data_IF_162949051956
#
_entry.id   IF_162949051956
#
_cell.length_a   1.000
_cell.length_b   1.000
_cell.length_c   1.000
_cell.angle_alpha   90.00
_cell.angle_beta   90.00
_cell.angle_gamma   90.00
#
_symmetry.space_group_name_H-M   'P 1'
#
loop_
_entity.id
_entity.type
_entity.pdbx_description
1 polymer ?
#
# COMPACT_ATOMS: atom_id res chain seq x y z
N UNK A 1 -11.63 8.77 1.92
CA UNK A 1 -10.40 8.02 2.19
C UNK A 1 -8.99 8.08 2.84
N UNK A 2 -8.70 7.26 3.34
CA UNK A 2 -7.36 7.17 3.94
C UNK A 2 -6.20 6.99 3.15
N UNK A 3 -5.23 7.21 2.46
CA UNK A 3 -4.16 7.09 1.90
C UNK A 3 -2.67 6.39 1.94
N UNK A 4 -3.21 5.27 3.19
CA UNK A 4 -1.83 4.78 3.72
C UNK A 4 -1.81 3.08 3.14
N UNK A 5 -1.37 2.64 2.70
CA UNK A 5 -1.26 1.28 1.84
C UNK A 5 0.20 0.42 2.61
N UNK A 6 0.18 1.23 3.96
CA UNK A 6 1.26 0.20 4.87
C UNK A 6 0.45 0.23 6.30
N UNK A 7 -0.44 -0.51 7.20
CA UNK A 7 -0.97 -1.04 8.00
C UNK A 7 0.75 -1.44 9.15
N UNK A 8 1.97 -2.09 9.01
CA UNK A 8 2.69 -2.11 9.47
C UNK A 8 4.36 -2.46 9.25
N UNK A 9 5.21 -1.88 9.53
CA UNK A 9 6.64 -2.46 9.50
C UNK A 9 7.03 -3.24 9.89
N UNK A 10 7.53 -4.30 9.56
CA UNK A 10 7.72 -5.67 10.19
C UNK A 10 9.83 -5.99 10.04
N UNK A 11 10.38 -5.27 9.11
CA UNK A 11 11.65 -5.07 9.27
C UNK A 11 12.14 -3.55 8.83
N UNK A 12 13.35 -3.12 9.78
CA UNK A 12 13.68 -1.87 9.38
C UNK A 12 15.52 -2.08 9.51
N UNK A 13 16.10 -1.98 8.45
CA UNK A 13 17.40 -1.97 8.25
C UNK A 13 17.85 -0.20 7.18
N UNK A 14 18.15 0.65 8.13
CA UNK A 14 18.60 2.03 7.73
C UNK A 14 19.45 2.49 6.91
N UNK A 15 18.71 3.04 5.75
CA UNK A 15 19.27 3.22 4.35
C UNK A 15 19.53 2.02 3.26
N UNK A 16 18.79 0.30 3.45
CA UNK A 16 19.60 -0.36 3.10
C UNK A 16 18.02 -0.92 2.21
N UNK A 17 17.30 -0.95 3.67
CA UNK A 17 15.99 -2.28 3.57
C UNK A 17 14.99 -1.78 4.45
N UNK A 18 13.43 -2.03 3.99
CA UNK A 18 12.50 -2.07 4.66
C UNK A 18 11.38 -2.62 4.30
N UNK A 19 10.61 -3.39 5.19
CA UNK A 19 9.37 -4.17 4.94
C UNK A 19 8.01 -4.05 5.80
N UNK A 20 7.36 -3.53 5.02
CA UNK A 20 5.93 -3.56 5.18
C UNK A 20 4.69 -4.75 4.90
N UNK A 21 3.90 -4.69 5.87
CA UNK A 21 2.61 -5.04 5.67
C UNK A 21 1.73 -4.53 5.72
N UNK A 22 0.54 -4.59 4.52
CA UNK A 22 -0.59 -4.20 4.08
C UNK A 22 -1.72 -5.45 4.19
N UNK A 23 -2.77 -5.36 5.10
CA UNK A 23 -4.07 -6.38 5.37
C UNK A 23 -4.50 -5.69 4.33
N UNK A 24 -5.39 -6.61 3.42
CA UNK A 24 -6.37 -6.64 2.21
C UNK A 24 -7.71 -7.39 3.13
N UNK A 25 -8.53 -6.68 3.05
CA UNK A 25 -10.02 -6.94 3.53
C UNK A 25 -11.18 -6.39 2.97
N UNK A 26 -12.53 -7.21 2.27
CA UNK A 26 -13.43 -7.37 1.50
C UNK A 26 -14.53 -6.30 1.72
N UNK A 27 -13.26 -5.57 3.03
CA UNK A 27 -14.39 -4.04 3.70
C UNK A 27 -14.12 -3.10 2.96
N UNK A 28 -12.81 -3.28 2.11
CA UNK A 28 -11.93 -1.73 1.55
C UNK A 28 -12.79 -1.57 0.25
N UNK A 29 -13.74 -0.38 -0.32
CA UNK A 29 -14.16 0.38 -1.06
C UNK A 29 -13.56 0.13 -2.45
N UNK A 30 -12.17 0.27 -2.87
CA UNK A 30 -11.59 -0.03 -3.87
C UNK A 30 -11.95 -1.09 -4.69
N UNK A 31 -11.62 -2.49 -3.55
CA UNK A 31 -11.92 -4.06 -3.92
C UNK A 31 -13.30 -4.23 -4.54
N UNK A 32 -14.46 -3.10 -4.30
CA UNK A 32 -15.91 -3.57 -4.78
C UNK A 32 -16.12 -2.91 -6.38
N UNK A 33 -14.59 -1.56 -6.80
CA UNK A 33 -14.86 -1.34 -7.65
C UNK A 33 -13.71 -1.63 -8.66
N UNK A 34 -13.23 -2.73 -8.43
CA UNK A 34 -11.73 -3.17 -9.19
C UNK A 34 -11.66 -5.19 -9.09
N UNK A 35 -12.94 -5.71 -9.70
CA UNK A 35 -13.73 -5.06 -10.54
C UNK A 35 -15.33 -5.46 -10.45
N UNK A 36 -15.80 -4.48 -10.37
CA UNK A 36 -17.39 -4.76 -10.06
C UNK A 36 -18.33 -5.68 -10.70
N UNK A 37 -19.59 -6.11 -9.93
CA UNK A 37 -20.36 -7.17 -11.05
C UNK A 37 -21.04 -6.20 -12.28
N UNK A 38 -21.24 -7.15 -13.04
CA UNK A 38 -21.71 -6.57 -14.60
C UNK A 38 -22.75 -7.77 -14.48
N UNK A 39 -24.16 -7.14 -15.91
CA UNK A 39 -25.02 -8.15 -15.62
C UNK A 39 -24.79 -9.37 -16.53
N UNK A 40 -23.76 -9.72 -16.84
CA UNK A 40 -22.96 -10.85 -17.40
C UNK A 40 -21.91 -11.80 -16.44
N UNK A 41 -21.22 -11.07 -15.19
CA UNK A 41 -19.98 -11.61 -14.49
C UNK A 41 -20.58 -10.81 -13.05
N UNK A 42 -20.31 -11.96 -11.78
CA UNK A 42 -20.34 -11.68 -10.47
C UNK A 42 -18.84 -10.69 -10.17
N UNK A 43 -19.10 -9.79 -9.30
CA UNK A 43 -17.76 -9.19 -8.71
C UNK A 43 -16.61 -9.84 -8.56
N UNK A 44 -15.52 -9.45 -8.93
CA UNK A 44 -13.96 -9.78 -9.04
C UNK A 44 -13.26 -8.83 -7.93
N UNK A 45 -13.60 -9.40 -6.94
CA UNK A 45 -12.36 -8.17 -5.98
C UNK A 45 -10.90 -8.92 -6.22
N UNK A 46 -9.78 -7.99 -6.59
CA UNK A 46 -8.54 -7.66 -6.77
C UNK A 46 -8.29 -6.43 -6.27
N UNK A 47 -7.17 -6.69 -5.65
CA UNK A 47 -6.32 -5.77 -5.23
C UNK A 47 -5.24 -4.95 -6.17
N UNK A 48 -5.84 -3.94 -6.57
CA UNK A 48 -5.30 -3.40 -7.74
C UNK A 48 -3.70 -2.82 -8.11
N UNK A 49 -3.01 -3.15 -8.80
CA UNK A 49 -1.31 -3.41 -8.74
C UNK A 49 -0.73 -2.19 -8.52
N UNK A 50 -1.84 -0.78 -8.98
CA UNK A 50 -1.01 0.47 -8.82
C UNK A 50 -1.01 0.91 -7.30
N UNK A 51 -2.09 0.10 -6.79
CA UNK A 51 -2.12 0.73 -4.94
C UNK A 51 -1.11 -0.25 -4.07
N UNK A 52 -0.49 -1.45 -4.88
CA UNK A 52 0.26 -2.11 -4.64
C UNK A 52 1.62 -1.52 -4.63
N UNK A 53 1.88 -0.93 -5.90
CA UNK A 53 3.03 0.08 -6.29
C UNK A 53 3.65 1.41 -5.47
N UNK A 54 1.60 2.15 -5.02
CA UNK A 54 1.64 2.97 -4.27
C UNK A 54 2.45 2.73 -2.63
N UNK A 55 1.81 1.63 -2.17
CA UNK A 55 2.58 0.70 -1.20
C UNK A 55 3.75 0.63 -1.17
N UNK A 56 4.20 0.16 -1.77
CA UNK A 56 6.10 0.49 -2.38
C UNK A 56 6.54 1.77 -2.37
N UNK A 57 5.88 2.67 -3.13
CA UNK A 57 6.86 3.82 -2.92
C UNK A 57 6.48 4.62 -1.75
N UNK A 58 5.21 4.34 -0.84
CA UNK A 58 5.54 4.80 0.40
C UNK A 58 6.11 4.34 2.13
N UNK A 59 6.32 3.09 1.55
CA UNK A 59 7.62 1.95 1.93
C UNK A 59 8.57 2.61 1.76
N UNK A 60 8.95 2.92 0.58
CA UNK A 60 10.52 3.39 0.28
C UNK A 60 10.50 4.99 0.99
N UNK A 61 9.74 5.77 0.74
CA UNK A 61 9.33 7.14 1.36
C UNK A 61 9.30 7.33 2.81
N UNK A 62 9.33 5.95 3.50
CA UNK A 62 9.55 6.15 4.95
C UNK A 62 11.26 5.68 5.17
N UNK A 63 11.19 5.41 4.36
CA UNK A 63 12.73 4.50 4.41
C UNK A 63 14.04 5.71 4.13
N UNK A 64 13.65 6.50 3.05
CA UNK A 64 14.59 7.52 2.91
C UNK A 64 14.17 8.43 3.94
N UNK A 65 13.15 8.90 4.19
CA UNK A 65 12.90 9.64 5.06
C UNK A 65 13.85 9.25 6.52
N UNK A 66 13.84 8.08 7.40
CA UNK A 66 14.38 7.41 7.97
C UNK A 66 15.75 7.40 7.76
N UNK A 67 16.47 7.12 7.00
CA UNK A 67 17.78 7.16 6.66
C UNK A 67 18.35 8.56 7.34
N UNK A 68 17.71 9.73 6.68
CA UNK A 68 17.92 11.32 6.62
C UNK A 68 17.76 11.67 7.79
N UNK A 69 16.87 10.85 9.00
CA UNK A 69 16.37 11.68 9.96
C UNK A 69 14.97 12.09 10.02
N UNK A 70 14.05 12.45 9.25
CA UNK A 70 12.90 13.28 8.53
C UNK A 70 13.78 14.50 8.55
N UNK A 71 15.08 15.32 8.38
CA UNK A 71 15.69 15.98 8.17
C UNK A 71 14.65 16.98 7.12
N UNK A 72 14.79 16.66 5.68
CA UNK A 72 14.29 16.78 4.89
C UNK A 72 12.65 16.42 4.09
N UNK A 73 11.95 17.17 3.22
CA UNK A 73 10.79 16.05 2.39
C UNK A 73 11.23 15.28 1.76
N UNK A 74 10.39 14.11 1.91
CA UNK A 74 10.60 13.03 0.45
C UNK A 74 9.02 13.32 -0.16
#
# INVERSE_FOLDING_TARGET
>A
MRWMWIDRVIELVPGQKMVAVKNISLAEEHLHDHFPATDAQPALPVMPASLMIEGMAQTAGVLVGHAESFKEKV
#
